data_IF_386431107458
#
_entry.id   IF_386431107458
#
_cell.length_a   1.000
_cell.length_b   1.000
_cell.length_c   1.000
_cell.angle_alpha   90.00
_cell.angle_beta   90.00
_cell.angle_gamma   90.00
#
_symmetry.space_group_name_H-M   'P 1'
#
loop_
_entity.id
_entity.type
_entity.pdbx_description
1 polymer ?
#
# COMPACT_ATOMS: atom_id res chain seq x y z
N UNK A 1 0.38 -20.11 -31.76
CA UNK A 1 0.92 -20.13 -30.13
C UNK A 1 0.36 -20.68 -29.11
N UNK A 2 1.33 -21.39 -28.57
CA UNK A 2 0.81 -22.07 -27.28
C UNK A 2 -0.18 -21.29 -26.47
N UNK A 3 -1.40 -21.75 -26.43
CA UNK A 3 -2.73 -21.47 -25.48
C UNK A 3 -2.02 -20.91 -24.43
N UNK A 4 -2.02 -19.84 -23.67
CA UNK A 4 -1.74 -19.65 -22.51
C UNK A 4 -2.57 -20.42 -21.60
N UNK A 5 -2.40 -20.99 -20.83
CA UNK A 5 -3.35 -21.47 -19.89
C UNK A 5 -3.82 -20.99 -18.36
N UNK A 6 -4.81 -20.63 -17.96
CA UNK A 6 -4.52 -19.64 -16.76
C UNK A 6 -5.66 -20.71 -15.90
N UNK A 7 -4.84 -21.30 -14.50
CA UNK A 7 -5.58 -21.84 -13.39
C UNK A 7 -5.63 -20.78 -12.37
N UNK A 8 -6.78 -20.77 -11.28
CA UNK A 8 -6.93 -20.45 -10.44
C UNK A 8 -6.82 -21.25 -9.34
N UNK A 9 -5.89 -20.66 -8.10
CA UNK A 9 -5.83 -21.52 -6.75
C UNK A 9 -6.56 -20.75 -5.80
N UNK A 10 -7.26 -21.09 -4.88
CA UNK A 10 -8.09 -20.40 -3.75
C UNK A 10 -7.36 -21.08 -2.99
N UNK A 11 -6.51 -20.36 -2.11
CA UNK A 11 -6.20 -20.91 -0.38
C UNK A 11 -6.93 -20.33 0.65
N UNK A 12 -7.24 -20.72 1.77
CA UNK A 12 -8.11 -20.41 2.80
C UNK A 12 -7.48 -19.05 3.85
N UNK A 13 -7.80 -18.30 4.45
CA UNK A 13 -7.32 -17.52 5.48
C UNK A 13 -6.22 -18.46 5.93
N UNK A 14 -4.74 -17.82 6.32
CA UNK A 14 -3.98 -18.17 7.33
C UNK A 14 -2.91 -17.27 7.84
N UNK A 15 -2.88 -17.11 9.10
CA UNK A 15 -1.71 -16.25 9.56
C UNK A 15 -0.15 -16.94 9.57
N UNK A 16 -0.18 -17.77 8.63
CA UNK A 16 0.66 -18.36 8.68
C UNK A 16 1.30 -18.92 7.45
N UNK A 17 2.49 -18.84 6.83
CA UNK A 17 3.21 -18.89 5.34
C UNK A 17 3.08 -20.17 5.19
N UNK A 18 3.66 -20.89 6.22
CA UNK A 18 4.23 -22.40 6.15
C UNK A 18 3.31 -23.07 5.68
N UNK A 19 2.12 -23.84 6.06
CA UNK A 19 0.99 -24.63 5.53
C UNK A 19 0.37 -23.98 4.45
N UNK A 20 0.22 -22.86 3.87
CA UNK A 20 -0.21 -21.98 2.30
C UNK A 20 1.26 -22.75 1.33
N UNK A 21 2.39 -22.31 1.79
CA UNK A 21 3.60 -22.89 0.86
C UNK A 21 3.92 -24.61 0.62
N UNK A 22 3.22 -25.15 1.52
CA UNK A 22 3.22 -26.85 1.49
C UNK A 22 2.22 -27.09 0.51
N UNK A 23 0.95 -26.08 0.73
CA UNK A 23 -0.40 -26.34 -0.31
C UNK A 23 -0.44 -26.12 -1.34
N UNK A 24 0.51 -25.18 -2.01
CA UNK A 24 0.71 -24.54 -3.03
C UNK A 24 1.79 -25.50 -3.57
N UNK A 25 3.03 -25.83 -3.13
CA UNK A 25 4.21 -26.83 -3.04
C UNK A 25 3.65 -28.40 -3.74
N UNK A 26 2.70 -28.38 -3.56
CA UNK A 26 1.87 -30.09 -3.50
C UNK A 26 1.28 -29.76 -4.61
N UNK A 27 0.31 -28.70 -5.16
CA UNK A 27 -0.59 -28.35 -6.16
C UNK A 27 0.63 -28.00 -7.71
N UNK A 28 1.66 -27.73 -7.15
CA UNK A 28 2.34 -27.37 -8.13
C UNK A 28 3.28 -28.75 -8.63
N UNK A 29 3.09 -29.45 -7.86
CA UNK A 29 4.15 -30.69 -8.14
C UNK A 29 3.01 -31.67 -8.88
N UNK A 30 1.67 -31.56 -8.79
CA UNK A 30 0.60 -31.85 -9.72
C UNK A 30 0.38 -31.43 -10.89
N UNK A 31 0.43 -29.99 -11.24
CA UNK A 31 0.22 -29.19 -12.08
C UNK A 31 0.90 -28.09 -11.93
N UNK A 32 1.77 -28.51 -12.58
CA UNK A 32 3.65 -27.74 -12.62
C UNK A 32 3.31 -26.53 -13.53
N UNK A 33 3.04 -25.29 -13.44
CA UNK A 33 3.12 -23.68 -14.06
C UNK A 33 4.60 -23.44 -14.59
N UNK A 34 4.81 -23.00 -15.54
CA UNK A 34 5.69 -21.34 -15.80
C UNK A 34 6.23 -20.46 -15.15
N UNK A 35 4.64 -20.26 -14.13
CA UNK A 35 4.57 -18.90 -13.36
C UNK A 35 3.87 -19.26 -12.57
N UNK A 36 3.83 -18.38 -11.45
CA UNK A 36 2.96 -18.40 -10.34
C UNK A 36 2.50 -16.75 -9.76
N UNK A 37 1.22 -16.16 -9.75
CA UNK A 37 1.14 -15.09 -9.62
C UNK A 37 0.63 -14.70 -8.54
N UNK A 38 1.23 -13.90 -7.31
CA UNK A 38 0.67 -13.59 -5.63
C UNK A 38 0.30 -12.30 -5.76
N UNK A 39 -0.92 -12.01 -4.81
CA UNK A 39 -1.29 -10.71 -4.82
C UNK A 39 -0.02 -9.64 -4.06
N UNK A 40 -0.24 -8.40 -4.41
CA UNK A 40 0.30 -7.72 -3.43
C UNK A 40 0.39 -7.51 -1.93
N UNK A 41 1.47 -7.13 -1.54
CA UNK A 41 1.29 -7.01 0.00
C UNK A 41 2.80 -8.02 0.96
N UNK A 42 3.20 -7.69 1.97
CA UNK A 42 4.06 -9.06 2.41
C UNK A 42 3.68 -9.91 2.33
N UNK A 43 2.55 -10.61 2.51
CA UNK A 43 2.12 -12.35 2.39
C UNK A 43 2.51 -12.83 1.01
N UNK A 44 1.93 -12.03 0.03
CA UNK A 44 2.18 -12.49 -1.57
C UNK A 44 3.54 -12.18 -1.41
N UNK A 45 4.63 -11.33 -1.37
CA UNK A 45 5.64 -11.18 -1.47
C UNK A 45 6.87 -12.67 -0.86
N UNK A 46 6.19 -12.71 0.60
CA UNK A 46 6.85 -13.45 1.09
C UNK A 46 6.42 -15.18 0.43
N UNK A 47 5.36 -15.43 0.34
CA UNK A 47 5.02 -16.81 -0.40
C UNK A 47 5.88 -16.84 -1.87
N UNK A 48 6.09 -16.13 -2.49
CA UNK A 48 6.70 -15.69 -3.73
C UNK A 48 7.83 -16.48 -3.69
N UNK A 49 8.83 -15.34 -2.89
CA UNK A 49 10.07 -15.75 -2.35
C UNK A 49 10.69 -17.09 -2.35
N UNK A 50 9.56 -17.12 -1.00
CA UNK A 50 10.17 -18.74 -0.37
C UNK A 50 9.49 -20.38 -0.91
N UNK A 51 8.74 -19.74 -1.99
CA UNK A 51 8.01 -20.98 -2.71
C UNK A 51 9.15 -21.45 -3.84
N UNK A 52 9.28 -19.47 -4.89
CA UNK A 52 10.44 -20.44 -5.72
C UNK A 52 11.62 -20.66 -5.34
N UNK A 53 12.23 -20.15 -3.99
CA UNK A 53 13.65 -21.11 -3.36
C UNK A 53 13.28 -22.49 -3.20
N UNK A 54 12.17 -23.11 -2.75
CA UNK A 54 11.78 -24.39 -2.77
C UNK A 54 12.14 -25.09 -3.87
N UNK A 55 10.98 -24.29 -5.25
CA UNK A 55 11.28 -24.59 -6.54
C UNK A 55 12.18 -24.79 -7.08
N UNK A 56 13.31 -24.01 -6.64
CA UNK A 56 14.27 -24.10 -7.48
C UNK A 56 14.25 -22.82 -8.95
N UNK A 57 13.43 -22.16 -8.62
CA UNK A 57 12.92 -21.49 -9.53
C UNK A 57 13.36 -19.74 -9.09
N UNK A 58 12.72 -18.67 -9.67
CA UNK A 58 13.39 -17.10 -9.31
C UNK A 58 11.69 -16.50 -9.15
N UNK A 59 12.44 -15.29 -8.21
CA UNK A 59 10.91 -14.89 -7.22
C UNK A 59 11.27 -12.76 -7.89
N UNK A 60 10.53 -12.49 -7.89
CA UNK A 60 10.15 -10.94 -8.00
C UNK A 60 9.28 -10.60 -7.27
N UNK A 61 9.18 -10.02 -6.34
CA UNK A 61 8.27 -9.16 -6.01
C UNK A 61 7.86 -7.68 -6.30
N UNK A 62 6.67 -7.42 -6.07
CA UNK A 62 6.16 -5.99 -6.72
C UNK A 62 5.89 -5.91 -7.78
N UNK A 63 5.90 -6.51 -8.59
CA UNK A 63 5.97 -6.42 -9.94
C UNK A 63 4.76 -5.87 -10.47
N UNK A 64 4.98 -4.31 -11.02
CA UNK A 64 4.28 -3.50 -11.70
C UNK A 64 3.78 -3.92 -13.15
N UNK A 65 4.66 -4.79 -14.07
CA UNK A 65 4.11 -4.69 -15.27
C UNK A 65 5.42 -6.34 -15.92
N UNK A 66 4.45 -7.39 -16.46
CA UNK A 66 4.85 -8.39 -17.26
C UNK A 66 4.96 -8.74 -18.64
N UNK A 67 5.68 -8.77 -19.52
CA UNK A 67 5.51 -9.51 -20.61
C UNK A 67 5.92 -10.79 -20.84
N UNK A 68 5.76 -11.93 -21.07
CA UNK A 68 5.99 -13.27 -21.01
C UNK A 68 6.34 -13.74 -22.45
N UNK A 69 6.04 -13.00 -23.36
CA UNK A 69 6.70 -13.54 -24.67
C UNK A 69 8.23 -12.73 -25.21
N UNK A 70 8.56 -11.66 -24.04
CA UNK A 70 9.91 -11.18 -23.93
C UNK A 70 10.56 -11.61 -22.64
N UNK A 71 9.77 -12.23 -21.90
CA UNK A 71 10.35 -12.96 -20.69
C UNK A 71 11.12 -11.80 -19.81
N UNK A 72 9.95 -10.78 -19.15
CA UNK A 72 10.80 -9.40 -18.77
C UNK A 72 10.09 -8.85 -17.85
N UNK A 73 10.31 -8.31 -16.67
CA UNK A 73 8.65 -7.92 -15.71
C UNK A 73 9.36 -6.61 -15.25
N UNK A 74 8.68 -5.57 -14.95
CA UNK A 74 8.95 -4.36 -14.66
C UNK A 74 8.68 -4.31 -12.93
N UNK A 75 9.44 -3.01 -12.21
CA UNK A 75 9.55 -3.11 -11.24
C UNK A 75 10.00 -1.59 -10.71
N UNK A 76 9.16 -0.70 -9.93
CA UNK A 76 9.73 0.30 -9.20
C UNK A 76 11.11 0.39 -8.40
N UNK A 77 12.55 0.35 -8.33
CA UNK A 77 13.40 0.55 -8.05
C UNK A 77 13.95 1.78 -7.33
N UNK A 78 14.28 1.78 -6.11
CA UNK A 78 15.40 2.79 -5.17
C UNK A 78 14.02 3.44 -4.98
N UNK A 79 13.09 3.30 -4.33
CA UNK A 79 11.61 3.85 -3.87
C UNK A 79 10.85 5.01 -4.55
N UNK A 80 11.27 4.63 -5.85
CA UNK A 80 9.94 5.33 -6.87
C UNK A 80 10.78 5.72 -7.77
N UNK A 81 12.30 6.04 -7.33
CA UNK A 81 13.30 6.49 -8.56
C UNK A 81 13.29 6.58 -9.53
N UNK A 82 13.39 4.66 -10.03
CA UNK A 82 13.36 4.09 -11.14
C UNK A 82 12.73 2.91 -11.31
N UNK A 83 12.01 2.74 -12.05
CA UNK A 83 11.68 2.09 -13.08
C UNK A 83 12.45 0.50 -13.48
N UNK A 84 13.26 -0.41 -13.28
CA UNK A 84 13.90 -0.96 -13.25
C UNK A 84 13.21 -2.46 -14.44
N UNK A 85 13.88 -2.46 -15.77
CA UNK A 85 13.12 -3.89 -16.56
C UNK A 85 13.86 -5.24 -16.23
N UNK A 86 13.94 -6.60 -15.77
CA UNK A 86 14.70 -7.41 -15.50
C UNK A 86 14.10 -8.08 -16.46
N UNK A 87 14.86 -9.41 -16.81
CA UNK A 87 15.31 -10.48 -17.56
C UNK A 87 14.74 -11.58 -16.72
N UNK A 88 13.89 -12.42 -16.47
CA UNK A 88 13.61 -13.73 -15.89
C UNK A 88 14.59 -14.81 -16.76
N UNK A 89 15.27 -15.95 -16.04
CA UNK A 89 15.83 -16.48 -16.34
C UNK A 89 15.39 -17.93 -16.09
N UNK A 90 15.00 -17.81 -14.34
CA UNK A 90 15.04 -19.73 -14.14
C UNK A 90 13.59 -19.90 -13.83
N UNK A 91 12.31 -21.03 -14.49
CA UNK A 91 11.63 -21.24 -14.27
C UNK A 91 11.37 -22.11 -12.62
N UNK A 92 10.26 -22.35 -12.13
CA UNK A 92 8.88 -21.38 -12.26
C UNK A 92 9.09 -20.00 -11.62
N UNK A 93 8.76 -18.63 -12.04
CA UNK A 93 8.86 -17.84 -11.95
C UNK A 93 7.69 -17.47 -11.19
N UNK A 94 8.08 -16.76 -9.73
CA UNK A 94 7.35 -16.93 -8.82
C UNK A 94 7.13 -15.53 -8.46
N UNK A 95 5.89 -14.82 -8.44
CA UNK A 95 5.84 -13.26 -8.99
C UNK A 95 4.60 -12.60 -8.00
N UNK A 96 5.38 -11.38 -6.76
CA UNK A 96 4.04 -10.91 -6.26
C UNK A 96 3.76 -9.64 -7.37
N UNK A 97 2.41 -9.43 -7.13
CA UNK A 97 1.67 -7.98 -8.05
C UNK A 97 2.27 -6.82 -7.17
N UNK A 98 3.10 -5.75 -7.93
CA UNK A 98 2.70 -4.48 -6.76
C UNK A 98 1.75 -4.29 -6.48
N UNK A 99 1.54 -3.30 -5.26
CA UNK A 99 0.32 -2.44 -4.69
C UNK A 99 0.19 -1.60 -5.83
N UNK A 100 -1.36 -1.38 -6.15
CA UNK A 100 -1.84 -0.10 -7.03
C UNK A 100 -2.90 0.72 -6.41
N UNK A 101 -3.15 1.09 -5.77
CA UNK A 101 -4.42 1.89 -5.06
C UNK A 101 -5.27 2.48 -6.14
N UNK A 102 -6.79 1.97 -5.95
CA UNK A 102 -7.36 2.74 -6.90
C UNK A 102 -7.71 1.66 -8.32
N UNK A 103 -6.47 0.82 -8.37
CA UNK A 103 -6.29 -0.32 -9.42
C UNK A 103 -7.82 -0.97 -9.77
N UNK A 104 -8.45 -1.38 -10.81
CA UNK A 104 -9.19 -2.41 -10.84
C UNK A 104 -9.03 -3.77 -10.46
N UNK A 105 -9.61 -4.92 -9.70
CA UNK A 105 -9.35 -5.90 -9.14
C UNK A 105 -9.26 -6.99 -10.37
N UNK A 106 -8.33 -7.65 -10.89
CA UNK A 106 -8.39 -8.56 -12.07
C UNK A 106 -9.02 -9.95 -11.86
N UNK A 107 -10.19 -9.87 -12.32
CA UNK A 107 -11.11 -11.18 -11.95
C UNK A 107 -11.13 -12.14 -13.19
N UNK A 108 -10.24 -13.16 -14.08
CA UNK A 108 -10.56 -13.48 -15.13
C UNK A 108 -11.51 -14.45 -15.01
N UNK A 109 -12.40 -14.97 -15.85
CA UNK A 109 -13.38 -15.85 -15.82
C UNK A 109 -12.59 -16.82 -15.88
N UNK A 110 -11.83 -17.98 -14.74
CA UNK A 110 -11.33 -19.31 -15.15
C UNK A 110 -11.93 -20.02 -13.96
N UNK A 111 -11.23 -21.26 -13.87
CA UNK A 111 -11.79 -22.40 -13.11
C UNK A 111 -11.14 -22.11 -12.06
N UNK A 112 -11.55 -22.18 -10.59
CA UNK A 112 -10.65 -22.30 -9.26
C UNK A 112 -10.83 -23.35 -8.65
N UNK A 113 -9.64 -23.93 -8.17
CA UNK A 113 -9.55 -25.14 -7.48
C UNK A 113 -9.21 -25.10 -6.19
N UNK A 114 -9.46 -25.31 -5.11
CA UNK A 114 -9.64 -25.10 -3.59
C UNK A 114 -7.99 -25.60 -3.33
N UNK A 115 -7.30 -24.90 -2.66
CA UNK A 115 -5.95 -25.98 -2.71
C UNK A 115 -5.66 -26.18 -1.02
N UNK A 116 -5.64 -27.53 -0.76
CA UNK A 116 -6.01 -28.14 0.77
C UNK A 116 -4.69 -27.42 1.77
N UNK A 117 -5.13 -26.95 2.77
CA UNK A 117 -3.82 -26.53 3.43
C UNK A 117 -3.85 -26.89 4.79
N UNK A 118 -2.85 -27.39 5.85
CA UNK A 118 -3.10 -28.08 6.76
C UNK A 118 -3.39 -26.96 7.75
N UNK A 119 -4.25 -27.24 8.81
CA UNK A 119 -4.47 -26.20 9.84
C UNK A 119 -3.44 -26.57 10.98
N UNK A 120 -1.73 -26.42 10.51
CA UNK A 120 -1.13 -26.77 11.37
C UNK A 120 -0.51 -25.22 11.77
N UNK A 121 -0.25 -25.10 13.20
CA UNK A 121 0.57 -24.02 13.73
C UNK A 121 1.85 -24.38 13.38
N UNK A 122 2.99 -23.57 13.11
CA UNK A 122 4.15 -23.66 13.33
C UNK A 122 4.92 -23.93 14.44
N UNK A 123 5.75 -25.20 14.88
CA UNK A 123 5.74 -25.45 15.94
C UNK A 123 6.99 -24.19 16.54
N UNK A 124 7.88 -23.23 15.90
CA UNK A 124 8.29 -22.16 16.61
C UNK A 124 7.33 -21.46 16.99
N UNK A 125 6.27 -21.16 16.66
CA UNK A 125 5.04 -19.91 17.39
C UNK A 125 4.84 -20.32 18.74
N UNK A 126 5.21 -19.10 19.63
CA UNK A 126 5.01 -19.82 20.94
C UNK A 126 3.90 -19.10 21.47
N UNK A 127 3.57 -17.52 20.59
CA UNK A 127 2.50 -16.82 21.11
C UNK A 127 2.09 -16.20 19.54
N UNK A 128 0.10 -15.94 19.39
CA UNK A 128 -0.25 -15.43 18.71
C UNK A 128 -1.17 -14.70 18.80
N UNK A 129 -1.35 -13.10 18.80
CA UNK A 129 -2.41 -12.55 19.28
C UNK A 129 -2.85 -11.23 18.98
N UNK A 130 -4.41 -11.98 17.89
CA UNK A 130 -4.88 -10.36 16.98
C UNK A 130 -5.03 -8.92 18.47
N UNK A 131 -4.20 -8.09 17.87
CA UNK A 131 -4.90 -6.87 18.26
C UNK A 131 -5.99 -6.14 17.46
N UNK A 132 -7.12 -6.24 18.37
CA UNK A 132 -7.84 -5.57 17.95
C UNK A 132 -8.13 -3.89 17.67
N UNK A 133 -7.60 -3.74 16.54
CA UNK A 133 -7.74 -2.42 16.11
C UNK A 133 -8.48 -1.45 15.81
N UNK A 134 -9.29 -1.43 17.37
CA UNK A 134 -10.69 -0.28 17.18
C UNK A 134 -10.95 0.88 16.82
N UNK A 135 -9.54 1.39 16.16
CA UNK A 135 -9.73 2.41 15.02
C UNK A 135 -8.48 2.02 14.22
N UNK A 136 -8.86 1.13 13.72
CA UNK A 136 -8.32 1.10 12.26
C UNK A 136 -8.28 1.94 10.61
N UNK A 137 -7.27 2.80 10.53
CA UNK A 137 -7.54 3.88 10.04
C UNK A 137 -8.67 3.71 8.14
N UNK A 138 -9.83 4.17 8.39
CA UNK A 138 -9.98 4.01 6.80
C UNK A 138 -9.64 4.40 5.79
N UNK A 139 -8.05 5.08 6.04
CA UNK A 139 -7.67 5.86 5.35
C UNK A 139 -6.88 5.19 3.99
N UNK A 140 -6.57 3.61 3.59
CA UNK A 140 -6.33 3.17 2.45
C UNK A 140 -7.56 3.08 1.65
N UNK A 141 -8.59 3.13 1.86
CA UNK A 141 -10.19 3.06 1.46
C UNK A 141 -10.66 4.36 1.34
N UNK A 142 -10.18 5.60 1.83
CA UNK A 142 -10.66 6.89 2.12
C UNK A 142 -11.23 7.72 0.76
N UNK A 143 -11.68 7.74 0.24
CA UNK A 143 -11.90 8.93 -0.91
C UNK A 143 -11.61 10.88 -0.39
N UNK A 144 -11.21 11.04 0.86
CA UNK A 144 -11.01 12.36 0.87
C UNK A 144 -10.12 12.33 2.43
N UNK A 145 -9.13 12.67 2.20
CA UNK A 145 -7.47 12.90 3.25
C UNK A 145 -7.20 14.02 3.77
N UNK A 146 -6.84 14.22 4.86
CA UNK A 146 -6.52 15.08 5.50
C UNK A 146 -5.25 14.47 5.93
N UNK A 147 -4.18 15.04 5.21
CA UNK A 147 -2.40 14.75 5.50
C UNK A 147 -1.96 15.31 6.20
N UNK A 148 -1.44 14.88 7.61
CA UNK A 148 -0.03 16.07 8.37
C UNK A 148 0.79 15.81 8.60
N UNK A 149 1.84 17.01 8.71
CA UNK A 149 3.41 17.05 8.57
C UNK A 149 3.62 17.17 10.25
N UNK A 150 4.95 16.97 10.08
CA UNK A 150 5.81 17.75 11.52
C UNK A 150 5.69 18.66 11.64
N UNK A 151 4.87 19.69 10.69
CA UNK A 151 4.21 21.47 11.10
C UNK A 151 2.66 21.06 11.91
N UNK A 152 2.11 20.29 12.27
CA UNK A 152 1.47 20.67 13.78
C UNK A 152 1.64 21.08 14.85
N UNK A 153 3.08 20.95 15.02
CA UNK A 153 4.07 21.45 16.31
C UNK A 153 3.57 20.09 17.15
N UNK A 154 2.79 19.44 17.91
CA UNK A 154 2.32 18.96 19.43
C UNK A 154 0.90 18.14 19.13
N UNK A 155 0.97 17.38 19.74
CA UNK A 155 -0.44 16.22 20.33
C UNK A 155 -1.67 17.00 20.21
N UNK A 156 -1.93 18.29 20.76
CA UNK A 156 -2.95 19.46 21.16
C UNK A 156 -3.51 19.72 19.54
N UNK A 157 -2.57 20.16 18.92
CA UNK A 157 -2.88 21.04 17.21
C UNK A 157 -3.22 19.16 16.66
N UNK A 158 -2.78 18.07 16.71
CA UNK A 158 -3.13 17.09 15.81
C UNK A 158 -4.58 17.08 16.55
N UNK A 159 -4.91 16.97 17.52
CA UNK A 159 -5.94 16.37 17.79
C UNK A 159 -7.39 17.64 17.23
N UNK A 160 -7.02 18.89 17.33
CA UNK A 160 -7.41 19.66 16.43
C UNK A 160 -7.76 19.71 15.10
N UNK A 161 -7.02 19.02 14.55
CA UNK A 161 -6.87 18.74 13.07
C UNK A 161 -7.40 17.32 13.06
N UNK A 162 -7.84 16.38 13.70
CA UNK A 162 -8.85 15.57 14.01
C UNK A 162 -10.17 16.05 13.84
N UNK A 163 -10.68 16.78 14.75
CA UNK A 163 -11.45 17.37 15.08
C UNK A 163 -12.37 18.32 13.56
N UNK A 164 -11.40 18.71 12.68
CA UNK A 164 -11.53 19.39 11.84
C UNK A 164 -11.54 18.74 10.66
N UNK A 165 -11.20 17.46 10.51
CA UNK A 165 -10.91 16.10 9.46
C UNK A 165 -12.37 15.83 9.69
N UNK A 166 -12.74 15.53 10.87
CA UNK A 166 -14.15 14.90 10.85
C UNK A 166 -14.80 15.57 10.72
N UNK A 167 -14.88 16.64 10.93
CA UNK A 167 -16.25 17.96 10.92
C UNK A 167 -16.10 18.30 9.30
N UNK A 168 -15.13 17.59 8.24
CA UNK A 168 -15.09 17.76 6.89
C UNK A 168 -15.17 16.29 5.81
N UNK A 169 -15.34 15.22 6.68
CA UNK A 169 -15.99 14.11 6.37
C UNK A 169 -14.65 13.32 5.68
N UNK A 170 -13.18 13.73 6.32
CA UNK A 170 -11.82 13.32 5.90
C UNK A 170 -11.78 12.55 6.54
N UNK A 171 -10.68 11.60 6.11
CA UNK A 171 -10.31 10.81 7.19
C UNK A 171 -8.38 11.29 7.08
N UNK A 172 -7.69 11.19 8.34
CA UNK A 172 -6.53 11.42 8.87
C UNK A 172 -5.37 10.72 8.86
N UNK A 173 -4.52 11.04 7.71
CA UNK A 173 -3.19 10.86 7.82
C UNK A 173 -2.06 11.35 8.28
N UNK A 174 -0.91 10.74 8.31
CA UNK A 174 0.10 11.34 9.25
C UNK A 174 1.51 11.42 8.32
N UNK A 175 2.68 12.36 7.97
CA UNK A 175 3.83 11.94 8.24
C UNK A 175 4.71 11.04 9.31
N UNK A 176 5.57 10.41 8.61
CA UNK A 176 6.52 9.74 9.64
C UNK A 176 6.90 10.31 11.28
N UNK A 177 7.17 11.63 10.92
CA UNK A 177 7.75 12.30 12.03
C UNK A 177 6.72 12.80 12.90
N UNK A 178 5.19 13.16 12.72
CA UNK A 178 4.58 13.40 13.36
C UNK A 178 3.87 11.97 14.25
N UNK A 179 4.46 10.77 13.70
CA UNK A 179 4.31 9.29 14.21
C UNK A 179 4.92 9.42 14.78
N UNK A 180 6.36 9.77 15.30
CA UNK A 180 7.10 9.26 15.41
C UNK A 180 7.43 10.26 16.77
N UNK A 181 6.83 11.31 16.99
CA UNK A 181 6.73 12.28 17.90
C UNK A 181 5.74 11.78 18.89
N UNK A 182 4.96 10.52 18.20
CA UNK A 182 4.16 9.94 19.08
C UNK A 182 2.38 10.79 19.35
N UNK A 183 2.49 12.20 18.11
CA UNK A 183 1.00 13.00 18.18
C UNK A 183 0.12 12.01 17.47
N UNK A 184 0.14 10.85 16.85
CA UNK A 184 -0.94 10.66 16.47
C UNK A 184 -0.18 8.47 16.24
N UNK A 185 -0.98 7.96 16.17
CA UNK A 185 -0.86 6.48 15.96
C UNK A 185 -0.23 5.94 14.63
N UNK A 186 0.39 4.80 14.56
CA UNK A 186 1.34 4.19 13.90
C UNK A 186 0.25 3.57 12.16
N UNK A 187 -0.74 3.73 12.73
CA UNK A 187 -2.15 3.37 11.24
C UNK A 187 -2.23 4.37 10.68
N UNK A 188 -2.27 5.72 11.11
CA UNK A 188 -2.27 6.83 9.97
C UNK A 188 -1.37 7.01 9.31
N UNK A 189 0.15 6.33 9.57
CA UNK A 189 0.99 6.59 8.84
C UNK A 189 0.69 6.67 7.07
N UNK A 190 1.18 7.90 6.20
CA UNK A 190 1.17 7.92 5.00
C UNK A 190 2.59 7.53 4.37
N UNK A 191 2.95 6.77 3.21
CA UNK A 191 4.12 7.01 2.38
C UNK A 191 4.38 5.55 1.97
N UNK A 192 6.24 5.80 1.62
CA UNK A 192 6.76 4.09 1.20
C UNK A 192 6.56 3.18 2.66
N UNK A 193 6.57 3.50 3.92
CA UNK A 193 6.72 2.39 4.37
C UNK A 193 4.95 2.42 6.09
N UNK A 194 3.81 3.42 5.10
CA UNK A 194 3.18 3.44 5.61
C UNK A 194 1.68 3.14 4.27
N UNK A 195 1.00 3.14 4.73
CA UNK A 195 -0.41 3.62 3.89
C UNK A 195 -0.04 4.52 2.68
N UNK A 196 -0.81 4.09 1.80
CA UNK A 196 -0.60 4.65 0.61
C UNK A 196 -2.00 4.67 -0.20
N UNK A 197 -2.31 5.75 -0.23
CA UNK A 197 -3.58 6.44 -0.49
C UNK A 197 -4.06 7.05 -2.06
N UNK A 198 -5.30 6.74 -3.02
CA UNK A 198 -5.54 6.99 -3.77
C UNK A 198 -6.98 7.90 -3.84
N UNK A 199 -6.89 8.71 -2.62
CA UNK A 199 -7.92 10.25 -2.69
C UNK A 199 -8.37 10.73 -3.73
N UNK A 200 -9.64 10.86 -3.76
CA UNK A 200 -10.30 11.91 -4.81
C UNK A 200 -9.87 13.49 -4.22
N UNK A 201 -9.45 13.36 -3.05
CA UNK A 201 -9.62 14.87 -2.86
C UNK A 201 -8.08 14.51 -1.24
N UNK A 202 -6.44 15.05 -1.31
CA UNK A 202 -5.74 14.83 -0.55
C UNK A 202 -5.47 16.85 0.04
N UNK A 203 -5.68 16.73 0.89
CA UNK A 203 -4.92 18.22 1.58
C UNK A 203 -3.75 17.44 2.58
N UNK A 204 -2.57 18.11 1.87
CA UNK A 204 -1.21 18.09 2.37
C UNK A 204 -0.89 18.96 3.73
N UNK A 205 -1.23 18.97 4.80
CA UNK A 205 -0.44 20.12 5.61
C UNK A 205 0.25 20.17 6.62
N UNK A 206 1.17 21.40 6.88
CA UNK A 206 2.73 21.25 7.30
C UNK A 206 3.56 20.27 6.79
N UNK A 207 3.42 19.55 5.94
CA UNK A 207 4.39 18.49 5.35
C UNK A 207 5.36 18.86 4.42
N UNK A 208 6.47 18.55 4.50
CA UNK A 208 7.98 19.09 3.68
C UNK A 208 7.57 18.84 2.02
N UNK A 209 6.96 17.45 1.52
CA UNK A 209 7.16 17.08 0.76
C UNK A 209 8.29 16.14 0.34
N UNK A 210 8.93 14.99 1.55
CA UNK A 210 10.11 14.18 1.41
C UNK A 210 9.67 12.78 0.67
N UNK A 211 10.24 12.02 -0.41
CA UNK A 211 9.76 11.26 -1.13
C UNK A 211 9.12 10.55 -0.58
N UNK A 212 9.23 10.03 0.28
CA UNK A 212 8.80 8.97 0.75
C UNK A 212 7.35 8.71 1.46
N UNK A 213 7.08 10.27 1.93
CA UNK A 213 5.87 10.59 2.19
C UNK A 213 4.62 11.19 0.91
N UNK A 214 5.79 11.36 -0.11
CA UNK A 214 4.95 11.64 -1.61
C UNK A 214 4.37 10.46 -2.32
N UNK A 215 5.28 8.86 -2.26
CA UNK A 215 4.59 7.59 -2.72
C UNK A 215 3.37 7.18 -1.69
N UNK A 216 3.22 8.15 -0.56
CA UNK A 216 1.74 7.72 0.32
C UNK A 216 0.66 8.44 -0.12
N UNK A 217 0.54 9.81 -1.11
CA UNK A 217 -0.20 10.52 -1.89
C UNK A 217 0.08 10.54 -3.09
N UNK A 218 0.73 10.15 -4.00
CA UNK A 218 0.98 9.88 -5.14
C UNK A 218 0.30 9.87 -6.25
N UNK A 219 -1.40 9.40 -5.35
CA UNK A 219 -1.90 8.38 -6.83
C UNK A 219 -3.57 9.20 -6.24
N UNK A 220 -3.39 10.05 -5.71
CA UNK A 220 -4.31 11.09 -4.88
C UNK A 220 -4.91 11.88 -6.34
N UNK A 221 -5.96 11.73 -6.93
CA UNK A 221 -6.75 12.67 -7.92
C UNK A 221 -6.39 14.21 -8.16
N UNK A 222 -6.93 14.46 -6.77
CA UNK A 222 -6.33 16.30 -6.55
C UNK A 222 -5.49 16.42 -4.98
N UNK A 223 -4.18 17.17 -5.09
CA UNK A 223 -3.32 17.57 -4.11
C UNK A 223 -3.51 18.74 -3.83
N UNK A 224 -3.87 19.74 -2.53
CA UNK A 224 -3.70 20.91 -1.84
C UNK A 224 -2.84 20.69 -0.81
N UNK A 225 -2.01 21.67 -1.22
CA UNK A 225 -0.56 22.19 -0.02
C UNK A 225 -1.10 23.25 0.89
N UNK A 226 -1.23 22.97 2.36
CA UNK A 226 -0.71 23.86 3.24
C UNK A 226 0.76 24.07 3.63
N UNK A 227 1.35 24.67 3.36
CA UNK A 227 3.11 24.89 4.43
C UNK A 227 2.94 26.64 4.39
N UNK A 228 3.48 26.53 5.31
CA UNK A 228 4.11 28.55 5.78
C UNK A 228 5.25 28.89 4.97
N UNK A 229 6.28 27.78 4.44
CA UNK A 229 7.75 27.64 3.81
C UNK A 229 7.05 27.82 2.46
N UNK A 230 6.92 28.85 1.92
CA UNK A 230 7.11 28.64 0.19
C UNK A 230 7.84 28.20 -0.41
N UNK A 231 9.13 27.31 -0.16
CA UNK A 231 10.11 27.04 -0.51
C UNK A 231 9.74 25.36 -0.43
N UNK A 232 8.72 24.82 0.02
CA UNK A 232 8.81 23.89 0.57
C UNK A 232 8.57 22.24 -0.55
N UNK A 233 8.60 21.21 -0.85
CA UNK A 233 9.02 20.80 -2.03
C UNK A 233 7.65 20.37 -2.01
N UNK A 234 6.85 19.65 -1.40
CA UNK A 234 5.45 19.39 -1.14
C UNK A 234 4.77 20.29 -2.35
N UNK A 235 5.03 21.91 -2.62
CA UNK A 235 4.17 22.44 -3.72
C UNK A 235 4.79 21.85 -5.30
N UNK A 236 5.46 20.90 -5.15
CA UNK A 236 5.96 20.60 -6.84
C UNK A 236 4.98 19.30 -6.54
N UNK A 237 4.24 18.92 -5.83
CA UNK A 237 3.71 17.33 -6.01
C UNK A 237 1.94 18.11 -5.84
N UNK A 238 1.61 18.85 -5.70
CA UNK A 238 0.44 20.04 -5.39
C UNK A 238 0.15 20.27 -6.25
N UNK A 239 -1.61 20.05 -6.61
CA UNK A 239 -2.74 21.21 -7.46
C UNK A 239 -2.57 22.36 -7.01
N UNK A 240 -3.11 22.39 -5.80
CA UNK A 240 -3.03 23.92 -5.43
C UNK A 240 -2.27 24.00 -4.22
N UNK A 241 -1.60 25.40 -4.20
CA UNK A 241 -0.62 25.48 -3.37
C UNK A 241 -1.00 27.10 -2.12
N UNK A 242 -1.31 26.62 -0.87
CA UNK A 242 -1.74 27.54 -0.18
C UNK A 242 -0.10 28.51 1.36
N UNK A 243 0.08 29.18 0.91
CA UNK A 243 1.15 29.88 1.81
C UNK A 243 0.90 30.32 3.03
N UNK A 244 0.46 29.72 3.99
CA UNK A 244 -0.01 30.14 5.31
C UNK A 244 0.60 29.42 6.59
N UNK A 245 0.00 29.28 7.51
CA UNK A 245 -0.24 28.51 8.69
C UNK A 245 -1.03 27.49 8.41
N UNK A 246 -1.66 26.18 8.79
CA UNK A 246 -1.83 25.20 8.71
C UNK A 246 -3.57 25.40 9.52
N UNK A 247 -3.38 25.76 10.60
CA UNK A 247 -4.81 25.57 11.42
C UNK A 247 -5.58 26.73 11.10
N UNK A 248 -4.94 28.06 10.86
CA UNK A 248 -6.16 29.03 10.36
C UNK A 248 -6.84 29.07 8.87
N UNK A 249 -5.79 27.99 8.30
CA UNK A 249 -6.28 27.45 6.76
C UNK A 249 -7.59 26.55 6.98
N UNK A 250 -7.50 25.97 7.68
CA UNK A 250 -7.91 24.51 7.66
C UNK A 250 -9.46 24.66 8.42
N UNK A 251 -9.30 25.50 9.67
CA UNK A 251 -10.22 26.09 10.46
C UNK A 251 -11.05 26.89 9.34
N UNK A 252 -11.14 27.97 8.86
CA UNK A 252 -11.55 28.59 7.60
C UNK A 252 -12.20 27.91 6.81
N UNK A 253 -11.54 26.85 6.29
CA UNK A 253 -12.24 25.98 5.10
C UNK A 253 -13.14 24.94 5.50
N UNK A 254 -13.42 24.59 6.75
CA UNK A 254 -14.48 24.18 7.80
C UNK A 254 -15.40 24.80 7.88
N UNK A 255 -15.18 26.17 8.26
CA UNK A 255 -16.38 27.37 8.07
C UNK A 255 -16.97 27.25 6.49
N UNK A 256 -16.07 27.49 5.82
CA UNK A 256 -16.61 27.72 4.63
C UNK A 256 -17.47 26.77 4.16
N UNK A 257 -16.73 25.29 3.98
CA UNK A 257 -17.72 24.05 3.95
C UNK A 257 -19.31 24.00 5.17
N UNK A 258 -19.23 24.12 5.51
CA UNK A 258 -20.50 24.26 6.95
C UNK A 258 -21.57 25.27 6.27
N UNK A 259 -21.82 26.48 5.43
CA UNK A 259 -22.12 27.55 5.35
C UNK A 259 -22.77 27.05 3.07
N UNK A 260 -22.15 26.51 3.20
CA UNK A 260 -22.45 25.44 1.42
C UNK A 260 -23.53 24.37 1.96
N UNK A 261 -23.46 24.05 3.09
CA UNK A 261 -24.11 22.42 3.38
C UNK A 261 -25.90 23.47 4.04
#
# INVERSE_FOLDING_TARGET
MAQTQLEGWLLPENEYSEPLLEGIGAQFARSPVDMLLFPSGWQGAELATRLAYRLQGEAWGAVSEASFAQQVVRKSAYGGALVAALRLQNKPWCLSVAAAPGAKTWQPEIEYCQIPVAEQRPAWLVESAAIEDETASGLAEASLVLAVGRGVGSPQAMAQVEDIALGLGMETGASREAVMHAWCSMDKLLGMSGTQVAADVCIAAGVSGAPAFISGIAHSRFIVAINHDPQAAIFRHADVGIVDDLLPVLTELQNCVREDI
#
